data_IF_916749878733
#
_entry.id   IF_916749878733
#
_cell.length_a   1.000
_cell.length_b   1.000
_cell.length_c   1.000
_cell.angle_alpha   90.00
_cell.angle_beta   90.00
_cell.angle_gamma   90.00
#
_symmetry.space_group_name_H-M   'P 1'
#
loop_
_entity.id
_entity.type
_entity.pdbx_description
1 polymer ?
#
# COMPACT_ATOMS: atom_id res chain seq x y z
N UNK A 1 37.38 -23.05 -8.42
CA UNK A 1 36.10 -21.97 -9.17
C UNK A 1 34.71 -22.61 -8.35
N UNK A 2 33.87 -21.62 -7.65
CA UNK A 2 32.57 -22.05 -7.14
C UNK A 2 31.69 -22.45 -8.67
N UNK A 3 30.89 -23.39 -7.90
CA UNK A 3 30.34 -24.23 -9.33
C UNK A 3 28.94 -22.74 -9.72
N UNK A 4 28.70 -22.42 -10.80
CA UNK A 4 27.60 -21.45 -11.14
C UNK A 4 26.43 -21.80 -10.48
N UNK A 5 25.51 -21.77 -9.42
CA UNK A 5 24.17 -21.49 -9.28
C UNK A 5 23.82 -21.23 -10.00
N UNK A 6 22.41 -22.57 -10.60
CA UNK A 6 21.74 -22.53 -11.57
C UNK A 6 20.88 -21.15 -11.24
N UNK A 7 20.48 -20.16 -12.29
CA UNK A 7 19.36 -19.21 -11.73
C UNK A 7 18.19 -19.33 -11.10
N UNK A 8 17.74 -18.63 -10.09
CA UNK A 8 16.85 -18.85 -8.95
C UNK A 8 15.13 -18.72 -10.47
N UNK A 9 14.32 -19.34 -9.96
CA UNK A 9 12.82 -19.36 -10.58
C UNK A 9 12.19 -17.87 -10.14
N UNK A 10 11.47 -17.75 -11.49
CA UNK A 10 10.62 -16.22 -11.23
C UNK A 10 10.01 -16.36 -10.22
N UNK A 11 10.08 -14.58 -9.37
CA UNK A 11 8.88 -14.54 -8.66
C UNK A 11 7.19 -15.11 -9.15
N UNK A 12 6.13 -15.93 -8.20
CA UNK A 12 4.94 -16.32 -8.83
C UNK A 12 4.12 -15.02 -7.73
N UNK A 13 3.32 -14.76 -8.43
CA UNK A 13 1.98 -13.85 -7.35
C UNK A 13 0.84 -14.80 -7.24
N UNK A 14 0.82 -15.08 -6.16
CA UNK A 14 -0.03 -16.35 -5.55
C UNK A 14 -1.31 -15.81 -4.24
N UNK A 15 -2.12 -15.04 -5.21
CA UNK A 15 -3.66 -14.42 -4.38
C UNK A 15 -4.64 -14.80 -4.90
N UNK A 16 -6.03 -14.29 -4.35
CA UNK A 16 -7.43 -14.22 -4.65
C UNK A 16 -7.59 -12.65 -5.08
N UNK A 17 -8.03 -12.28 -6.60
CA UNK A 17 -8.09 -10.86 -6.72
C UNK A 17 -9.29 -10.57 -6.59
N UNK A 18 -10.84 -11.57 -6.17
CA UNK A 18 -11.98 -11.17 -7.07
C UNK A 18 -12.50 -10.87 -5.84
N UNK A 19 -12.50 -9.71 -5.13
CA UNK A 19 -13.33 -9.40 -3.70
C UNK A 19 -13.37 -10.73 -2.65
N UNK A 20 -12.11 -10.80 -1.89
CA UNK A 20 -11.78 -11.90 -1.32
C UNK A 20 -12.36 -11.22 0.56
N UNK A 21 -12.25 -10.16 0.58
CA UNK A 21 -12.67 -9.15 1.53
C UNK A 21 -14.47 -8.82 1.61
N UNK A 22 -15.04 -9.58 1.06
CA UNK A 22 -16.49 -9.26 0.67
C UNK A 22 -17.20 -7.60 0.48
N UNK A 23 -16.52 -6.94 -0.18
CA UNK A 23 -16.63 -5.12 0.49
C UNK A 23 -18.39 -5.14 -0.92
N UNK A 24 -19.24 -4.62 0.42
CA UNK A 24 -20.25 -4.18 -0.10
C UNK A 24 -20.16 -2.49 -0.56
N UNK A 25 -20.53 -2.74 -2.21
CA UNK A 25 -21.05 -1.66 -3.05
C UNK A 25 -22.69 -0.95 -2.88
N UNK A 26 -22.54 0.37 -2.35
CA UNK A 26 -23.86 0.94 -2.98
C UNK A 26 -24.08 1.05 -4.80
N UNK A 27 -25.27 0.08 -4.62
CA UNK A 27 -25.41 0.07 -6.73
C UNK A 27 -25.40 1.42 -7.53
N UNK A 28 -25.46 2.71 -6.71
CA UNK A 28 -25.27 3.86 -7.39
C UNK A 28 -23.50 3.95 -6.97
N UNK A 29 -23.05 4.11 -8.35
CA UNK A 29 -21.79 3.93 -8.50
C UNK A 29 -20.77 5.29 -7.35
N UNK A 30 -21.59 6.53 -8.18
CA UNK A 30 -21.21 7.67 -7.05
C UNK A 30 -21.14 7.68 -6.00
N UNK A 31 -21.91 7.22 -5.10
CA UNK A 31 -22.23 6.91 -3.63
C UNK A 31 -20.92 6.16 -2.79
N UNK A 32 -19.96 5.67 -3.91
CA UNK A 32 -19.14 4.91 -2.95
C UNK A 32 -17.59 5.64 -3.06
N UNK A 33 -16.85 5.35 -2.67
CA UNK A 33 -15.10 6.06 -2.93
C UNK A 33 -14.51 5.52 -1.55
N UNK A 34 -13.00 5.29 -1.66
CA UNK A 34 -12.17 4.69 -0.58
C UNK A 34 -11.20 5.82 -0.20
N UNK A 35 -10.45 5.49 0.61
CA UNK A 35 -8.95 6.47 0.93
C UNK A 35 -7.72 5.79 0.42
N UNK A 36 -6.87 6.41 0.63
CA UNK A 36 -5.00 6.53 0.10
C UNK A 36 -4.11 7.21 1.14
N UNK A 37 -3.40 6.16 1.80
CA UNK A 37 -2.64 6.51 2.90
C UNK A 37 -1.47 5.66 2.41
N UNK A 38 0.08 7.06 2.59
CA UNK A 38 1.07 6.20 2.71
C UNK A 38 1.61 6.55 3.85
N UNK A 39 3.06 6.24 4.35
CA UNK A 39 3.83 6.50 5.13
C UNK A 39 3.21 6.52 6.45
N UNK A 40 2.42 6.10 7.43
CA UNK A 40 1.37 6.25 8.30
C UNK A 40 1.87 5.40 9.23
N UNK A 41 3.04 4.05 9.43
CA UNK A 41 3.63 3.59 10.64
C UNK A 41 4.52 4.07 11.41
N UNK A 42 4.57 4.26 12.72
CA UNK A 42 5.33 4.79 13.55
C UNK A 42 6.06 4.00 14.39
N UNK A 43 7.60 3.98 14.31
CA UNK A 43 8.75 3.56 14.81
C UNK A 43 8.34 3.26 16.41
N UNK A 44 7.86 4.55 17.18
CA UNK A 44 6.56 3.91 18.28
C UNK A 44 5.57 3.87 17.87
N UNK A 45 4.44 3.43 19.12
CA UNK A 45 3.22 3.61 19.45
C UNK A 45 2.58 4.79 18.70
N UNK A 46 1.21 5.21 18.93
CA UNK A 46 0.09 6.40 18.34
C UNK A 46 0.96 7.90 18.27
N UNK A 47 1.93 8.40 17.34
CA UNK A 47 2.38 9.25 17.44
C UNK A 47 1.56 10.58 17.24
N UNK A 48 1.80 11.60 17.45
CA UNK A 48 1.03 12.58 17.41
C UNK A 48 -0.02 13.16 15.71
N UNK A 49 1.19 13.40 15.11
CA UNK A 49 0.75 13.36 13.67
C UNK A 49 0.05 12.36 13.06
N UNK A 50 -0.14 11.27 13.34
CA UNK A 50 -0.82 9.86 13.07
C UNK A 50 -1.92 10.09 13.40
N UNK A 51 -2.27 10.30 14.91
CA UNK A 51 -3.59 10.29 15.33
C UNK A 51 -3.91 11.80 14.72
N UNK A 52 -3.37 12.49 14.39
CA UNK A 52 -4.54 13.83 13.71
C UNK A 52 -4.91 13.42 12.38
N UNK A 53 -4.31 12.33 11.34
CA UNK A 53 -4.47 12.11 10.07
C UNK A 53 -5.55 10.99 10.23
N UNK A 54 -5.05 10.09 11.45
CA UNK A 54 -6.29 9.35 11.18
C UNK A 54 -7.87 9.73 12.16
N UNK A 55 -7.87 11.01 12.77
CA UNK A 55 -8.79 11.53 13.81
C UNK A 55 -9.61 12.04 12.40
N UNK A 56 -9.16 12.93 11.21
CA UNK A 56 -9.58 13.61 9.87
C UNK A 56 -9.73 12.60 9.46
N UNK A 57 -8.83 11.30 8.99
CA UNK A 57 -10.18 10.22 8.22
C UNK A 57 -11.49 9.71 8.58
N UNK A 58 -11.58 9.74 9.87
CA UNK A 58 -13.20 9.45 10.84
C UNK A 58 -14.06 10.56 10.72
N UNK A 59 -13.52 11.67 10.58
CA UNK A 59 -14.10 13.07 10.33
C UNK A 59 -14.73 12.99 9.24
N UNK A 60 -13.74 12.46 8.34
CA UNK A 60 -14.16 12.66 7.10
C UNK A 60 -14.89 11.49 6.27
N UNK A 61 -14.87 9.92 6.92
CA UNK A 61 -15.71 8.99 6.40
C UNK A 61 -17.00 9.31 7.25
N UNK A 62 -16.86 9.62 8.50
CA UNK A 62 -18.49 10.02 9.19
C UNK A 62 -19.28 11.38 7.93
N UNK A 63 -18.62 12.79 8.02
CA UNK A 63 -18.81 13.55 6.82
C UNK A 63 -19.79 12.76 5.52
N UNK A 64 -18.65 11.70 5.22
CA UNK A 64 -19.20 11.22 3.54
C UNK A 64 -20.72 10.64 4.08
N UNK A 65 -20.64 9.36 5.19
CA UNK A 65 -21.64 8.75 5.70
C UNK A 65 -23.12 9.38 5.71
N UNK A 66 -22.75 10.64 6.45
CA UNK A 66 -23.83 11.69 6.50
C UNK A 66 -24.91 11.77 5.01
N UNK A 67 -23.89 12.30 4.10
CA UNK A 67 -23.79 12.36 2.23
C UNK A 67 -24.45 10.85 2.34
N UNK A 68 -24.60 9.76 2.32
CA UNK A 68 -25.37 8.67 1.85
C UNK A 68 -24.58 8.18 1.14
N UNK A 69 -23.11 8.49 1.66
CA UNK A 69 -21.88 7.76 0.72
C UNK A 69 -21.59 6.67 1.16
N UNK A 70 -20.90 5.55 0.40
CA UNK A 70 -20.29 4.28 0.90
C UNK A 70 -18.90 4.26 0.74
N UNK A 71 -18.08 4.22 1.76
CA UNK A 71 -16.52 4.19 1.75
C UNK A 71 -16.50 2.49 1.78
N UNK A 72 -16.33 2.22 0.67
CA UNK A 72 -15.22 0.77 0.00
C UNK A 72 -13.99 0.14 1.16
N UNK A 73 -12.99 0.92 0.77
CA UNK A 73 -11.30 0.34 1.84
C UNK A 73 -10.54 1.75 1.82
N UNK A 74 -9.51 1.48 2.38
CA UNK A 74 -8.51 2.09 2.93
C UNK A 74 -7.60 1.28 1.73
N UNK A 75 -6.97 2.09 1.20
CA UNK A 75 -5.40 1.43 -0.10
C UNK A 75 -4.06 2.35 1.05
N UNK A 76 -3.17 1.50 0.80
CA UNK A 76 -2.01 1.51 1.57
C UNK A 76 -0.79 1.87 0.56
N UNK A 77 -0.06 2.50 0.35
CA UNK A 77 1.41 2.88 -0.24
C UNK A 77 2.45 2.60 0.05
N UNK A 78 2.81 2.16 1.34
CA UNK A 78 3.79 1.41 1.75
C UNK A 78 4.07 2.55 3.24
N UNK A 79 5.33 1.75 3.46
CA UNK A 79 5.90 2.38 4.80
C UNK A 79 4.88 2.07 6.07
N UNK A 80 4.24 1.03 6.16
CA UNK A 80 3.14 0.86 6.84
C UNK A 80 3.77 0.66 8.11
N UNK A 81 4.89 -0.41 8.49
CA UNK A 81 5.40 0.07 9.95
C UNK A 81 7.45 0.45 9.92
N UNK A 82 7.03 2.05 10.30
CA UNK A 82 8.78 2.26 10.78
C UNK A 82 8.99 1.58 11.91
N UNK A 83 10.69 1.46 11.77
CA UNK A 83 11.45 1.58 10.80
C UNK A 83 11.92 0.43 9.92
N UNK A 84 11.52 -0.58 10.79
CA UNK A 84 12.28 -1.61 9.90
C UNK A 84 11.40 -3.14 9.91
N UNK A 85 9.94 -2.86 9.78
CA UNK A 85 9.25 -3.98 9.74
C UNK A 85 8.25 -3.83 11.09
N UNK A 86 7.40 -4.82 10.62
CA UNK A 86 6.00 -4.88 12.13
C UNK A 86 6.90 -6.39 12.77
N UNK A 87 7.15 -5.87 14.34
CA UNK A 87 7.59 -6.76 15.09
C UNK A 87 6.03 -7.40 15.37
N UNK A 88 5.93 -8.34 16.94
CA UNK A 88 5.07 -8.83 17.59
C UNK A 88 3.80 -8.01 18.21
N UNK A 89 4.31 -6.54 18.42
CA UNK A 89 3.50 -5.56 18.92
C UNK A 89 2.91 -4.40 18.09
N UNK A 90 3.24 -4.60 16.88
CA UNK A 90 3.41 -3.59 15.67
C UNK A 90 2.20 -3.28 15.59
N UNK A 91 1.11 -4.56 15.48
CA UNK A 91 -0.31 -4.15 14.89
C UNK A 91 -1.25 -4.13 16.19
N UNK A 92 -0.95 -3.99 17.60
CA UNK A 92 -1.86 -3.17 18.57
C UNK A 92 -1.22 -2.31 19.27
N UNK A 93 0.14 -1.78 18.72
CA UNK A 93 0.34 -0.42 19.41
C UNK A 93 0.68 1.09 18.29
N UNK A 94 0.17 0.32 16.89
CA UNK A 94 0.55 1.23 15.71
C UNK A 94 -0.87 1.26 14.93
N UNK A 95 -1.35 -0.10 14.61
CA UNK A 95 -2.66 0.65 13.83
C UNK A 95 -4.05 0.31 14.30
N UNK A 96 -4.09 -0.49 15.30
CA UNK A 96 -5.26 -0.88 15.74
C UNK A 96 -5.75 0.09 16.70
N UNK A 97 -4.64 1.14 17.33
CA UNK A 97 -4.85 2.31 18.16
C UNK A 97 -5.20 3.60 17.33
N UNK A 98 -4.45 3.65 16.35
CA UNK A 98 -4.43 5.05 15.75
C UNK A 98 -5.77 4.81 14.75
N UNK A 99 -6.19 3.93 13.95
CA UNK A 99 -7.95 4.08 13.58
C UNK A 99 -8.50 3.25 14.41
N UNK A 100 -8.73 2.17 15.24
CA UNK A 100 -9.46 2.29 15.50
C UNK A 100 -10.37 1.00 15.17
N UNK A 101 -9.43 -0.01 14.41
CA UNK A 101 -10.11 -0.69 13.29
C UNK A 101 -10.62 -2.21 13.97
N UNK A 102 -10.52 -2.21 15.26
CA UNK A 102 -11.32 -2.82 16.51
C UNK A 102 -12.30 -2.15 17.16
N UNK A 103 -12.45 -1.39 17.76
CA UNK A 103 -13.27 0.04 18.19
C UNK A 103 -14.52 0.23 17.07
N UNK A 104 -15.74 -0.98 17.97
CA UNK A 104 -17.22 -0.65 17.04
C UNK A 104 -17.54 0.84 16.98
N UNK A 105 -17.04 1.92 17.95
CA UNK A 105 -17.50 3.35 17.74
C UNK A 105 -16.55 3.85 16.69
N UNK A 106 -15.38 3.34 15.82
CA UNK A 106 -14.59 3.82 15.14
C UNK A 106 -14.96 3.84 13.82
N UNK A 107 -14.96 5.12 13.24
CA UNK A 107 -15.61 5.09 11.59
C UNK A 107 -14.84 4.46 10.86
N UNK A 108 -13.62 3.72 11.33
CA UNK A 108 -12.93 2.52 10.60
C UNK A 108 -12.98 1.52 11.12
N UNK A 109 -13.89 1.01 11.84
CA UNK A 109 -14.41 0.25 12.25
C UNK A 109 -14.26 -1.28 11.17
N UNK A 110 -13.47 -2.50 11.20
CA UNK A 110 -13.56 -3.36 10.46
C UNK A 110 -14.00 -3.15 8.53
N UNK A 111 -13.17 -1.63 8.47
CA UNK A 111 -13.09 -1.34 7.50
C UNK A 111 -11.84 -2.12 6.84
N UNK A 112 -12.03 -2.81 4.95
CA UNK A 112 -11.10 -3.11 4.81
C UNK A 112 -10.16 -2.21 4.36
N UNK A 113 -8.27 -2.87 4.26
CA UNK A 113 -7.66 -2.03 4.11
C UNK A 113 -6.50 -3.02 3.02
N UNK A 114 -6.26 -2.39 2.08
CA UNK A 114 -5.42 -3.01 0.62
C UNK A 114 -3.92 -2.71 0.87
N UNK A 115 -3.17 -2.93 1.05
CA UNK A 115 -1.24 -2.81 1.55
C UNK A 115 -0.45 -3.26 0.45
N UNK A 116 0.39 -2.84 0.02
CA UNK A 116 1.81 -3.00 0.09
C UNK A 116 2.61 -1.92 0.71
N UNK A 117 3.84 -2.76 0.31
CA UNK A 117 5.33 -2.57 1.20
C UNK A 117 5.93 -1.31 0.06
N UNK A 118 6.46 -0.64 1.49
CA UNK A 118 7.39 0.38 0.94
C UNK A 118 8.87 0.42 1.73
N UNK A 119 9.47 0.79 1.60
CA UNK A 119 10.76 0.54 2.44
C UNK A 119 11.14 0.07 3.53
N UNK A 120 10.25 0.82 4.50
CA UNK A 120 10.74 0.49 5.63
C UNK A 120 9.84 -0.42 6.51
N UNK A 121 9.08 -1.50 5.52
CA UNK A 121 8.67 -2.25 5.67
C UNK A 121 9.33 -3.50 5.80
N UNK A 122 10.34 -3.51 5.30
CA UNK A 122 11.57 -4.25 5.80
C UNK A 122 12.49 -4.13 6.55
N UNK A 123 13.03 -4.71 7.65
CA UNK A 123 14.06 -4.05 8.60
C UNK A 123 14.70 -5.23 9.39
N UNK A 124 15.24 -5.04 10.41
CA UNK A 124 15.26 -5.86 11.59
C UNK A 124 14.53 -6.07 12.27
N UNK A 125 13.29 -5.96 12.19
CA UNK A 125 12.04 -6.08 13.00
C UNK A 125 10.99 -7.75 12.04
N UNK A 126 11.45 -7.20 11.08
CA UNK A 126 11.25 -8.38 9.65
C UNK A 126 12.40 -8.68 8.81
N UNK A 127 12.82 -9.24 9.21
CA UNK A 127 14.37 -9.27 8.71
C UNK A 127 14.49 -10.29 7.63
N UNK A 128 13.48 -11.30 7.41
CA UNK A 128 12.80 -12.54 6.19
C UNK A 128 12.13 -12.41 5.63
N UNK A 129 11.56 -10.75 5.50
CA UNK A 129 10.85 -10.40 4.08
C UNK A 129 11.58 -10.32 3.18
N UNK A 130 13.31 -9.84 3.07
CA UNK A 130 14.07 -9.66 2.16
C UNK A 130 14.43 -10.91 1.79
N UNK A 131 14.39 -11.89 2.02
CA UNK A 131 15.02 -13.54 2.28
C UNK A 131 14.04 -14.42 2.92
N UNK A 132 12.99 -14.78 2.15
CA UNK A 132 12.30 -15.64 2.67
C UNK A 132 12.67 -17.23 3.04
N UNK A 133 13.37 -17.59 1.87
CA UNK A 133 14.22 -18.67 2.14
C UNK A 133 15.03 -18.89 2.58
N UNK A 134 15.51 -18.05 3.38
CA UNK A 134 16.40 -18.11 4.66
C UNK A 134 15.49 -18.28 6.28
N UNK A 135 14.01 -18.48 6.32
CA UNK A 135 13.95 -18.74 7.66
C UNK A 135 11.86 -18.31 6.63
N UNK A 136 11.46 -19.21 6.46
CA UNK A 136 10.17 -19.05 6.19
C UNK A 136 9.52 -19.59 6.93
N UNK A 137 8.00 -18.41 7.03
CA UNK A 137 7.10 -18.41 7.96
C UNK A 137 6.11 -19.57 7.10
N UNK A 138 6.01 -19.59 6.13
CA UNK A 138 5.21 -20.48 5.08
C UNK A 138 5.38 -20.89 3.62
N UNK A 139 5.02 -21.65 3.24
CA UNK A 139 5.27 -21.88 1.65
C UNK A 139 4.20 -21.98 0.82
N UNK A 140 4.36 -21.59 -0.24
CA UNK A 140 2.97 -21.94 -1.37
C UNK A 140 3.47 -21.93 -2.54
N UNK A 141 3.33 -23.01 -3.62
CA UNK A 141 3.73 -23.44 -5.02
C UNK A 141 5.11 -23.85 -4.78
N UNK A 142 5.89 -23.85 -3.62
CA UNK A 142 7.36 -23.87 -3.88
C UNK A 142 8.10 -22.88 -3.50
N UNK A 143 6.92 -21.44 -3.53
CA UNK A 143 7.36 -20.27 -2.99
C UNK A 143 7.48 -20.00 -1.47
N UNK A 144 8.71 -19.71 -0.92
CA UNK A 144 8.62 -19.39 0.68
C UNK A 144 8.08 -17.67 0.81
N UNK A 145 7.76 -17.22 1.93
CA UNK A 145 7.05 -16.18 2.29
C UNK A 145 7.59 -16.07 3.67
N UNK A 146 8.20 -14.61 4.04
CA UNK A 146 8.63 -14.12 5.50
C UNK A 146 8.64 -13.02 5.85
N UNK A 147 7.53 -12.25 5.20
CA UNK A 147 6.85 -11.34 5.91
C UNK A 147 6.17 -11.29 7.41
N UNK A 148 6.04 -10.57 8.11
CA UNK A 148 5.26 -10.84 9.23
C UNK A 148 3.78 -10.01 9.30
N UNK A 149 3.87 -9.12 7.48
CA UNK A 149 2.85 -8.47 7.30
C UNK A 149 1.31 -9.45 6.49
N UNK A 150 2.14 -10.65 5.65
CA UNK A 150 1.42 -11.16 4.76
C UNK A 150 0.24 -11.67 6.02
N UNK A 151 -0.87 -11.91 5.06
CA UNK A 151 -2.23 -12.85 5.36
C UNK A 151 -1.87 -14.27 6.19
N UNK A 152 -2.79 -14.68 7.23
CA UNK A 152 -2.96 -15.83 7.97
C UNK A 152 -2.15 -16.90 7.47
N UNK A 153 -2.44 -17.37 5.67
CA UNK A 153 -2.22 -17.98 5.00
C UNK A 153 -0.73 -18.24 4.29
N UNK A 154 -0.06 -16.89 4.72
CA UNK A 154 1.43 -16.90 4.31
C UNK A 154 1.91 -16.53 6.11
N UNK A 155 1.12 -16.25 7.07
CA UNK A 155 1.87 -16.04 7.91
C UNK A 155 0.85 -16.10 9.09
N UNK A 156 1.04 -17.88 9.73
CA UNK A 156 0.20 -18.40 10.27
C UNK A 156 0.49 -17.76 12.05
N UNK A 157 1.33 -16.82 12.06
CA UNK A 157 0.87 -16.02 13.56
C UNK A 157 0.71 -14.98 13.57
N UNK A 158 0.14 -14.24 12.38
CA UNK A 158 -0.60 -12.87 12.56
C UNK A 158 -1.47 -12.94 12.88
N UNK A 159 -1.97 -12.08 14.31
CA UNK A 159 -3.25 -11.96 14.60
C UNK A 159 -4.31 -12.15 14.20
N UNK A 160 -5.10 -13.08 14.28
CA UNK A 160 -6.66 -13.07 13.26
C UNK A 160 -7.54 -12.16 13.65
N UNK A 161 -7.24 -10.39 14.70
CA UNK A 161 -8.79 -9.96 14.65
C UNK A 161 -8.04 -8.52 13.50
N UNK A 162 -6.21 -9.56 12.70
CA UNK A 162 -6.08 -8.13 11.15
C UNK A 162 -6.47 -8.42 9.98
N UNK A 163 -7.59 -9.38 10.34
CA UNK A 163 -7.82 -10.38 8.95
C UNK A 163 -8.52 -9.09 7.69
N UNK A 164 -8.89 -8.07 8.02
CA UNK A 164 -9.39 -6.69 7.45
C UNK A 164 -8.06 -5.89 6.54
N UNK A 165 -6.79 -5.95 7.35
CA UNK A 165 -5.37 -5.86 6.33
C UNK A 165 -5.48 -6.77 5.53
N UNK A 166 -5.40 -6.59 4.22
CA UNK A 166 -5.12 -7.54 3.37
C UNK A 166 -3.41 -7.51 2.39
N UNK A 167 -3.04 -8.30 2.55
CA UNK A 167 -1.58 -8.34 1.96
C UNK A 167 -1.17 -9.50 1.51
N UNK A 168 -1.60 -10.41 0.40
CA UNK A 168 -1.50 -11.64 0.10
C UNK A 168 -0.61 -12.11 -0.35
N UNK A 169 0.60 -11.02 -1.07
CA UNK A 169 1.60 -10.96 -1.54
C UNK A 169 2.34 -9.81 -2.27
N UNK A 170 3.35 -9.73 -2.31
CA UNK A 170 4.39 -8.47 -2.75
C UNK A 170 3.62 -7.74 -3.53
N UNK A 171 3.04 -8.74 -5.13
CA UNK A 171 2.64 -7.58 -5.63
C UNK A 171 1.22 -8.57 -6.42
N UNK A 172 -0.19 -7.72 -6.12
CA UNK A 172 -1.20 -8.09 -6.25
C UNK A 172 -2.51 -7.59 -7.03
N UNK A 173 -3.81 -8.00 -7.69
CA UNK A 173 -4.34 -7.00 -7.97
C UNK A 173 -5.91 -6.90 -7.21
N UNK A 174 -6.88 -6.33 -6.83
CA UNK A 174 -8.08 -6.85 -6.39
C UNK A 174 -9.19 -6.60 -6.79
N UNK A 175 -10.30 -6.80 -7.38
CA UNK A 175 -11.20 -6.50 -7.98
C UNK A 175 -12.46 -5.99 -7.14
N UNK A 176 -13.37 -4.77 -7.32
CA UNK A 176 -14.35 -5.03 -6.94
C UNK A 176 -15.95 -4.79 -7.79
N UNK A 177 -15.60 -6.10 -8.77
CA UNK A 177 -16.55 -5.86 -10.25
C UNK A 177 -17.77 -4.90 -9.80
N UNK A 178 -18.77 -5.06 -8.84
CA UNK A 178 -19.72 -4.21 -8.51
C UNK A 178 -19.66 -2.98 -8.96
N UNK A 179 -18.25 -2.25 -8.51
CA UNK A 179 -17.68 -0.61 -8.54
C UNK A 179 -17.33 -0.73 -9.71
N UNK A 180 -17.03 -1.51 -10.75
CA UNK A 180 -16.01 -1.24 -11.88
C UNK A 180 -15.08 -0.85 -11.52
N UNK A 181 -13.87 -1.44 -10.65
CA UNK A 181 -13.07 -0.88 -9.61
C UNK A 181 -11.66 -2.25 -10.12
N UNK A 182 -11.09 -1.48 -9.55
CA UNK A 182 -9.72 -2.61 -10.21
C UNK A 182 -8.70 -1.35 -9.44
N UNK A 183 -7.95 -2.70 -8.20
CA UNK A 183 -6.26 -1.68 -8.06
C UNK A 183 -5.32 -2.85 -7.81
N UNK A 184 -4.32 -2.46 -8.59
CA UNK A 184 -3.06 -3.19 -9.05
C UNK A 184 -2.07 -2.77 -8.15
N UNK A 185 -0.90 -3.49 -7.07
CA UNK A 185 -0.48 -2.94 -5.81
C UNK A 185 0.59 -3.99 -6.01
N UNK A 186 1.38 -2.85 -6.52
CA UNK A 186 2.94 -3.32 -6.54
C UNK A 186 4.25 -2.66 -5.62
N UNK A 187 4.64 -4.27 -5.61
CA UNK A 187 6.15 -3.61 -4.33
C UNK A 187 7.29 -3.18 -5.56
N UNK A 188 7.79 -2.45 -4.97
CA UNK A 188 8.97 -1.05 -6.09
C UNK A 188 10.23 -1.15 -5.69
N UNK A 189 10.43 -1.68 -4.03
CA UNK A 189 11.35 -1.90 -3.46
C UNK A 189 12.90 -1.97 -4.68
N UNK A 190 12.54 -2.63 -5.52
CA UNK A 190 13.73 -2.94 -6.20
C UNK A 190 14.82 -1.62 -6.39
N UNK A 191 13.77 -0.37 -6.60
CA UNK A 191 14.68 0.84 -7.25
C UNK A 191 15.51 1.10 -6.27
N UNK A 192 15.12 0.83 -5.23
CA UNK A 192 16.49 1.70 -4.37
C UNK A 192 16.88 0.47 -3.02
N UNK A 193 17.13 -0.56 -3.62
CA UNK A 193 18.03 -1.76 -2.73
C UNK A 193 18.52 -1.37 -2.04
N UNK A 194 19.65 0.09 -2.28
CA UNK A 194 21.13 0.22 -2.00
C UNK A 194 20.88 1.36 -1.78
N UNK A 195 20.44 2.50 -2.11
CA UNK A 195 20.59 4.07 -2.26
C UNK A 195 19.76 4.83 -0.81
N UNK A 196 18.42 4.42 -0.71
CA UNK A 196 17.51 4.68 0.87
C UNK A 196 17.35 3.55 1.56
N UNK A 197 19.04 3.47 2.38
CA UNK A 197 19.07 2.47 3.82
C UNK A 197 17.97 3.41 4.60
N UNK A 198 16.96 2.94 4.58
CA UNK A 198 15.40 3.63 4.82
C UNK A 198 16.16 4.75 6.04
N UNK A 199 15.96 6.22 6.42
CA UNK A 199 17.17 6.95 7.12
C UNK A 199 17.77 7.07 8.32
N UNK A 200 17.43 5.11 8.61
CA UNK A 200 18.20 4.44 9.80
C UNK A 200 19.10 3.62 9.66
N UNK A 201 20.81 3.76 9.09
CA UNK A 201 21.37 3.03 8.93
C UNK A 201 21.77 1.87 9.75
N UNK A 202 21.47 1.45 11.39
CA UNK A 202 20.96 0.71 11.57
C UNK A 202 20.18 -0.24 11.19
N UNK A 203 18.81 0.09 11.26
CA UNK A 203 17.38 -0.82 10.98
C UNK A 203 17.45 -1.57 9.47
N UNK A 204 18.54 -1.91 8.91
CA UNK A 204 18.75 -3.36 8.12
C UNK A 204 19.81 -3.98 8.18
N UNK A 205 20.61 -3.64 9.16
CA UNK A 205 22.13 -4.00 9.42
C UNK A 205 21.71 -5.69 9.33
N UNK A 206 21.11 -6.11 10.46
CA UNK A 206 20.59 -7.45 10.88
C UNK A 206 19.98 -8.32 10.24
N UNK A 207 18.95 -7.39 9.03
CA UNK A 207 18.39 -8.03 7.78
C UNK A 207 19.30 -8.47 6.91
N UNK A 208 19.86 -7.41 6.22
CA UNK A 208 21.08 -7.74 5.14
C UNK A 208 21.78 -8.87 5.61
N UNK A 209 22.61 -9.14 6.78
CA UNK A 209 23.51 -10.01 7.56
C UNK A 209 22.37 -11.91 7.49
N UNK A 210 21.51 -11.71 8.03
CA UNK A 210 20.40 -12.97 8.21
C UNK A 210 19.78 -12.78 6.66
N UNK A 211 20.32 -12.24 6.01
CA UNK A 211 19.84 -12.39 4.58
C UNK A 211 21.15 -13.31 3.86
N UNK A 212 22.33 -12.59 3.98
CA UNK A 212 23.06 -13.51 3.19
C UNK A 212 24.16 -11.92 2.74
N UNK A 213 23.96 -10.96 2.66
CA UNK A 213 24.11 -9.50 2.18
C UNK A 213 22.99 -8.87 1.30
N UNK A 214 23.91 -8.08 0.67
CA UNK A 214 23.49 -6.93 -0.40
C UNK A 214 22.93 -7.98 -1.71
N UNK A 215 23.59 -9.30 -2.10
CA UNK A 215 23.23 -9.29 -3.26
C UNK A 215 21.87 -10.51 -3.46
N UNK A 216 21.47 -11.35 -2.44
CA UNK A 216 20.93 -12.24 -2.48
C UNK A 216 19.56 -11.11 -1.98
N UNK A 217 19.36 -9.80 -1.00
CA UNK A 217 18.39 -9.34 -1.01
C UNK A 217 18.26 -8.62 -2.78
N UNK A 218 18.97 -8.14 -2.71
CA UNK A 218 18.45 -7.32 -4.22
C UNK A 218 18.38 -8.27 -5.50
N UNK A 219 18.45 -9.41 -5.16
CA UNK A 219 18.06 -10.34 -6.26
C UNK A 219 16.68 -11.16 -6.10
N UNK A 220 16.45 -11.13 -4.83
CA UNK A 220 15.18 -11.32 -4.30
C UNK A 220 13.82 -10.15 -4.94
N UNK A 221 14.23 -8.93 -4.44
CA UNK A 221 13.50 -7.75 -4.77
C UNK A 221 13.08 -7.54 -6.09
N UNK A 222 14.35 -8.11 -6.83
CA UNK A 222 14.28 -7.45 -8.27
C UNK A 222 13.26 -8.45 -9.18
N UNK A 223 13.45 -9.92 -8.24
CA UNK A 223 12.40 -10.99 -9.20
C UNK A 223 10.89 -10.30 -8.95
N UNK A 224 10.72 -9.66 -7.70
CA UNK A 224 9.35 -9.24 -7.06
C UNK A 224 9.16 -8.14 -8.03
N UNK A 225 9.89 -7.36 -8.28
CA UNK A 225 9.83 -6.30 -9.20
C UNK A 225 8.89 -6.51 -10.12
N UNK A 226 10.06 -7.34 -11.09
CA UNK A 226 9.87 -7.86 -12.43
C UNK A 226 8.16 -8.89 -12.93
N UNK A 227 7.87 -9.19 -11.50
CA UNK A 227 6.98 -10.19 -11.20
C UNK A 227 5.40 -9.23 -10.91
N UNK A 228 5.93 -7.58 -10.82
CA UNK A 228 4.93 -6.84 -10.28
C UNK A 228 4.84 -6.11 -11.79
N UNK A 229 5.58 -6.03 -12.19
CA UNK A 229 5.46 -5.45 -13.55
C UNK A 229 4.90 -6.33 -15.03
N UNK A 230 5.16 -7.50 -14.65
CA UNK A 230 4.57 -8.41 -15.54
C UNK A 230 2.92 -8.33 -15.20
N UNK A 231 2.45 -8.54 -13.79
CA UNK A 231 1.24 -8.24 -13.22
C UNK A 231 0.54 -7.08 -13.61
N UNK A 232 1.10 -6.27 -14.03
CA UNK A 232 0.43 -4.92 -14.52
C UNK A 232 0.46 -4.98 -15.46
N UNK A 233 1.31 -5.58 -16.78
CA UNK A 233 0.79 -6.09 -18.31
C UNK A 233 -0.46 -6.66 -18.16
N UNK A 234 -0.50 -8.07 -17.13
CA UNK A 234 -1.62 -8.75 -17.34
C UNK A 234 -2.90 -8.20 -17.54
N UNK A 235 -2.93 -7.22 -16.33
CA UNK A 235 -3.99 -6.86 -16.09
C UNK A 235 -4.53 -5.44 -16.90
N UNK A 236 -3.61 -4.85 -17.72
CA UNK A 236 -3.81 -4.11 -18.86
C UNK A 236 -4.49 -5.00 -20.16
N UNK A 237 -3.96 -6.18 -20.07
CA UNK A 237 -4.83 -6.66 -21.21
C UNK A 237 -5.77 -8.00 -21.02
N UNK A 238 -5.99 -7.91 -19.58
CA UNK A 238 -7.00 -9.10 -19.14
C UNK A 238 -8.38 -8.22 -18.25
N UNK A 239 -8.31 -7.41 -17.72
CA UNK A 239 -9.06 -6.24 -16.61
C UNK A 239 -10.08 -5.66 -17.32
N UNK A 240 -11.14 -5.66 -16.93
CA UNK A 240 -12.46 -4.87 -17.57
C UNK A 240 -12.85 -3.77 -16.90
N UNK A 241 -12.46 -2.89 -15.87
CA UNK A 241 -12.38 -2.12 -15.26
C UNK A 241 -12.53 -0.88 -15.58
N UNK A 242 -13.59 -0.02 -15.39
CA UNK A 242 -13.54 1.41 -15.96
C UNK A 242 -12.48 2.38 -14.88
N UNK A 243 -12.42 1.92 -13.83
CA UNK A 243 -11.52 2.90 -13.03
C UNK A 243 -10.35 1.45 -12.83
N UNK A 244 -8.78 1.87 -12.81
CA UNK A 244 -7.84 0.89 -12.42
C UNK A 244 -7.14 1.65 -11.49
N UNK A 245 -6.69 1.42 -10.35
CA UNK A 245 -5.54 2.39 -9.24
C UNK A 245 -4.54 1.31 -9.36
N UNK A 246 -3.32 2.28 -9.69
CA UNK A 246 -2.06 1.66 -9.28
C UNK A 246 -1.07 2.11 -8.18
N UNK A 247 -1.08 1.04 -7.51
CA UNK A 247 -0.50 1.27 -6.22
C UNK A 247 0.93 1.05 -5.68
N UNK A 248 1.80 2.30 -5.86
CA UNK A 248 3.43 1.63 -5.34
C UNK A 248 4.16 2.43 -4.37
N UNK A 249 5.66 2.18 -4.00
CA UNK A 249 5.58 3.19 -2.87
C UNK A 249 6.24 4.42 -3.72
N UNK A 250 7.45 3.95 -4.40
CA UNK A 250 8.55 5.22 -4.57
C UNK A 250 7.76 5.67 -5.98
N UNK A 251 7.88 7.37 -5.95
CA UNK A 251 7.64 8.24 -6.61
C UNK A 251 8.53 8.39 -8.18
N UNK A 252 7.74 8.61 -8.83
CA UNK A 252 8.68 8.70 -10.35
C UNK A 252 8.74 7.16 -11.06
N UNK A 253 8.64 6.17 -10.48
CA UNK A 253 8.24 5.14 -10.65
C UNK A 253 7.08 4.48 -11.35
N UNK A 254 5.71 5.59 -11.11
CA UNK A 254 4.24 5.32 -11.47
C UNK A 254 4.39 4.52 -12.86
N UNK A 255 4.02 3.13 -13.04
CA UNK A 255 3.90 2.24 -14.09
C UNK A 255 2.95 2.29 -15.01
N UNK A 256 2.25 3.46 -14.77
CA UNK A 256 1.26 3.71 -16.00
C UNK A 256 1.20 4.13 -17.17
N UNK A 257 2.74 4.40 -17.56
CA UNK A 257 3.40 4.22 -19.20
C UNK A 257 3.13 2.79 -19.30
N UNK A 258 3.44 1.75 -18.59
CA UNK A 258 3.65 0.23 -19.00
C UNK A 258 1.99 -0.48 -19.24
N UNK A 259 1.14 0.03 -17.97
CA UNK A 259 0.06 -0.51 -18.52
C UNK A 259 -0.62 0.12 -19.32
N UNK A 260 -0.54 1.50 -19.64
CA UNK A 260 -1.24 2.39 -20.71
C UNK A 260 -0.71 1.71 -22.20
N UNK A 261 0.35 1.20 -22.12
CA UNK A 261 1.33 0.52 -23.75
C UNK A 261 0.49 -0.29 -24.10
N UNK A 262 0.54 -0.93 -22.85
CA UNK A 262 -0.73 -2.44 -22.72
C UNK A 262 -1.81 -2.74 -22.35
N UNK A 263 -2.49 -1.72 -23.08
CA UNK A 263 -3.20 -1.44 -23.39
C UNK A 263 -3.85 -2.50 -24.64
N UNK A 264 -5.17 -3.26 -25.04
CA UNK A 264 -5.57 -4.01 -26.26
C UNK A 264 -6.31 -2.69 -26.96
N UNK A 265 -5.81 -2.25 -28.27
CA UNK A 265 -6.89 -1.47 -29.27
C UNK A 265 -8.10 -1.50 -28.92
N UNK A 266 -8.58 -0.05 -29.12
CA UNK A 266 -10.02 -0.05 -28.59
C UNK A 266 -10.58 -0.18 -27.04
N UNK A 267 -9.36 -0.35 -26.29
CA UNK A 267 -9.66 -0.77 -24.34
C UNK A 267 -9.66 0.92 -24.28
N UNK A 268 -10.26 1.29 -23.14
CA UNK A 268 -10.10 2.88 -22.69
C UNK A 268 -10.12 2.13 -20.90
N UNK A 269 -9.79 2.97 -19.98
CA UNK A 269 -9.86 2.95 -18.63
C UNK A 269 -9.04 3.93 -17.86
N UNK A 270 -9.73 4.61 -17.00
CA UNK A 270 -9.55 5.55 -16.31
C UNK A 270 -8.01 5.20 -15.55
N UNK A 271 -6.91 5.53 -14.75
CA UNK A 271 -5.51 5.23 -14.74
C UNK A 271 -5.43 6.43 -13.44
N UNK A 272 -5.90 5.87 -12.64
CA UNK A 272 -5.32 6.91 -10.85
C UNK A 272 -3.65 6.03 -10.41
N UNK A 273 -2.69 6.68 -10.82
CA UNK A 273 -1.33 6.26 -10.12
C UNK A 273 -1.19 6.56 -8.20
N UNK A 274 -1.04 6.21 -7.20
CA UNK A 274 -0.93 6.46 -6.36
C UNK A 274 0.65 6.16 -5.57
N UNK A 275 1.02 7.59 -4.95
CA UNK A 275 2.95 6.64 -3.93
C UNK A 275 3.09 7.52 -3.22
N UNK A 276 4.02 6.90 -1.98
CA UNK A 276 4.36 7.59 -0.75
C UNK A 276 5.55 8.12 -1.21
N UNK A 277 6.49 7.30 0.01
CA UNK A 277 7.74 7.91 0.28
C UNK A 277 8.52 9.40 0.65
N UNK A 278 7.71 10.02 -0.22
CA UNK A 278 8.45 11.50 0.42
C UNK A 278 7.79 12.43 1.44
N UNK A 279 7.12 11.37 2.30
CA UNK A 279 6.61 12.39 3.01
C UNK A 279 5.37 13.39 2.96
N UNK A 280 4.91 13.74 1.61
CA UNK A 280 4.16 14.93 1.55
C UNK A 280 2.66 14.33 1.15
N UNK A 281 1.95 15.18 0.67
CA UNK A 281 0.79 15.00 -0.28
C UNK A 281 0.52 16.03 -1.07
N UNK A 282 0.58 16.26 -2.26
CA UNK A 282 0.48 16.46 -3.28
C UNK A 282 -0.20 16.20 -4.38
N UNK A 283 -1.09 16.52 -5.60
CA UNK A 283 -1.65 16.49 -7.03
C UNK A 283 -0.23 16.43 -7.92
N UNK A 284 0.22 15.17 -8.53
CA UNK A 284 1.34 15.44 -9.23
C UNK A 284 1.20 15.79 -10.56
N UNK A 285 0.32 15.15 -11.24
CA UNK A 285 -0.65 15.15 -12.63
C UNK A 285 -2.00 15.28 -12.35
N UNK A 286 -3.04 16.24 -13.50
CA UNK A 286 -3.80 16.13 -13.20
C UNK A 286 -4.27 15.72 -14.95
N UNK A 287 -5.44 15.28 -14.96
CA UNK A 287 -6.11 15.15 -16.75
C UNK A 287 -6.47 16.14 -17.04
N UNK A 288 -6.96 16.09 -18.31
CA UNK A 288 -7.73 17.07 -19.20
C UNK A 288 -8.85 17.95 -18.46
N UNK A 289 -9.90 17.51 -17.65
CA UNK A 289 -10.78 17.51 -16.72
C UNK A 289 -10.48 18.57 -15.42
N UNK A 290 -8.81 18.30 -15.10
CA UNK A 290 -8.47 18.90 -13.94
C UNK A 290 -8.64 18.07 -12.55
N UNK A 291 -8.88 16.66 -12.73
CA UNK A 291 -8.72 15.66 -11.80
C UNK A 291 -7.83 14.91 -11.35
N UNK A 292 -7.20 14.96 -10.63
CA UNK A 292 -5.48 14.29 -10.26
C UNK A 292 -5.56 12.82 -10.48
N UNK A 293 -4.52 12.42 -11.43
CA UNK A 293 -4.21 10.96 -11.65
C UNK A 293 -2.95 10.60 -11.64
N UNK A 294 -2.41 11.36 -10.99
CA UNK A 294 -0.87 10.79 -10.02
C UNK A 294 -0.67 11.62 -9.01
N UNK A 295 -0.77 10.91 -7.77
CA UNK A 295 -1.22 11.23 -6.38
C UNK A 295 0.15 11.02 -5.41
N UNK A 296 0.60 11.86 -4.90
CA UNK A 296 1.59 11.63 -3.93
C UNK A 296 0.76 11.74 -2.57
N UNK A 297 0.98 10.68 -1.67
CA UNK A 297 0.15 10.28 -0.38
C UNK A 297 0.89 9.58 0.88
N UNK A 298 2.12 10.29 0.30
CA UNK A 298 2.64 10.13 1.73
C UNK A 298 3.22 10.94 3.28
N UNK A 299 1.92 11.36 2.99
CA UNK A 299 1.54 12.79 4.23
C UNK A 299 1.24 11.80 5.67
N UNK A 300 0.74 10.68 5.68
CA UNK A 300 -0.12 9.62 7.05
C UNK A 300 0.30 9.82 8.04
N UNK A 301 1.50 10.57 8.26
CA UNK A 301 1.75 11.60 9.93
C UNK A 301 2.75 10.31 10.50
N UNK A 302 3.25 9.72 10.19
CA UNK A 302 4.36 8.37 10.58
C UNK A 302 5.79 8.72 10.56
N UNK A 303 5.75 9.12 9.83
CA UNK A 303 7.66 9.98 9.72
C UNK A 303 7.44 11.62 9.32
N UNK A 304 8.75 11.90 9.52
CA UNK A 304 8.98 13.30 8.82
C UNK A 304 8.40 14.13 7.99
N UNK A 305 7.28 14.65 7.79
CA UNK A 305 7.25 15.39 6.62
C UNK A 305 7.54 16.50 6.13
N UNK A 306 7.52 17.16 4.67
CA UNK A 306 8.14 18.52 4.76
C UNK A 306 7.34 19.59 4.54
N UNK A 307 5.64 19.64 3.98
CA UNK A 307 4.47 20.45 3.87
C UNK A 307 3.43 20.24 4.29
N UNK A 308 2.67 19.03 3.93
CA UNK A 308 1.56 18.61 3.67
C UNK A 308 1.37 17.15 4.50
N UNK A 309 0.47 17.02 5.59
CA UNK A 309 0.30 15.52 6.36
C UNK A 309 -1.51 15.69 5.97
N UNK A 310 -1.80 14.08 5.69
CA UNK A 310 -2.85 13.86 5.63
C UNK A 310 -3.43 12.31 4.87
N UNK A 311 -4.35 12.46 3.83
CA UNK A 311 -4.57 10.97 3.17
C UNK A 311 -5.67 11.70 1.91
N UNK A 312 -5.45 10.54 0.75
CA UNK A 312 -6.17 11.02 -0.29
C UNK A 312 -7.72 10.43 -0.35
N UNK A 313 -8.96 11.11 -0.70
CA UNK A 313 -9.87 10.48 -0.90
C UNK A 313 -10.29 10.63 -2.48
N UNK A 314 -10.85 9.20 -2.75
CA UNK A 314 -11.15 9.09 -4.22
C UNK A 314 -12.50 9.03 -4.20
N UNK A 315 -13.32 9.49 -5.20
CA UNK A 315 -14.71 8.94 -4.99
C UNK A 315 -14.95 8.81 -6.71
N UNK A 316 -15.85 7.69 -6.33
CA UNK A 316 -16.09 7.09 -7.41
C UNK A 316 -17.54 8.06 -8.82
N UNK A 317 -17.62 7.82 -9.91
CA UNK A 317 -18.48 8.73 -10.75
C UNK A 317 -19.15 7.81 -11.50
N UNK A 318 -20.44 8.34 -11.58
CA UNK A 318 -21.38 7.12 -12.78
C UNK A 318 -21.40 6.70 -14.25
N UNK A 319 -19.74 7.39 -15.01
CA UNK A 319 -19.84 7.35 -16.14
C UNK A 319 -18.38 6.58 -15.80
N UNK A 320 -17.68 6.33 -14.85
CA UNK A 320 -17.20 4.88 -14.51
C UNK A 320 -15.66 5.48 -14.59
N UNK A 321 -15.49 6.93 -14.22
CA UNK A 321 -14.50 7.30 -14.15
C UNK A 321 -14.40 7.95 -12.05
N UNK A 322 -13.10 9.11 -12.16
CA UNK A 322 -13.42 9.30 -10.12
C UNK A 322 -13.13 10.70 -10.00
N UNK A 323 -13.07 10.92 -8.93
CA UNK A 323 -12.16 12.52 -8.78
C UNK A 323 -11.88 12.11 -7.10
N UNK A 324 -10.10 12.67 -7.41
CA UNK A 324 -9.48 12.63 -6.21
C UNK A 324 -9.30 13.94 -5.46
N UNK A 325 -10.14 13.84 -4.23
CA UNK A 325 -9.37 14.94 -3.36
C UNK A 325 -7.98 14.43 -2.72
N UNK A 326 -6.92 15.31 -3.20
CA UNK A 326 -5.75 15.39 -2.51
C UNK A 326 -5.06 16.42 -1.33
N UNK A 327 -5.84 17.99 -2.31
CA UNK A 327 -5.00 18.83 -1.46
C UNK A 327 -5.84 19.79 -0.74
N UNK A 328 -7.08 19.14 -0.78
CA UNK A 328 -8.32 20.06 0.08
C UNK A 328 -8.17 20.57 1.99
N UNK A 329 -8.61 21.29 2.64
CA UNK A 329 -8.65 21.08 3.93
C UNK A 329 -9.33 19.96 4.84
N UNK A 330 -10.52 19.59 3.64
CA UNK A 330 -10.89 18.20 3.99
C UNK A 330 -9.85 16.68 4.25
N UNK A 331 -8.80 16.62 3.86
CA UNK A 331 -7.57 15.60 3.00
C UNK A 331 -6.44 15.82 3.54
N UNK A 332 -6.40 17.71 3.98
CA UNK A 332 -5.20 17.39 4.55
C UNK A 332 -4.34 18.56 5.92
N UNK A 333 -4.05 18.13 6.30
CA UNK A 333 -3.15 18.99 7.44
C UNK A 333 -2.25 19.45 7.52
N UNK A 334 -2.04 20.50 7.64
CA UNK A 334 -1.09 21.86 7.19
C UNK A 334 0.27 21.46 8.14
N UNK A 335 1.53 21.03 7.97
CA UNK A 335 3.11 20.27 8.47
C UNK A 335 2.40 21.19 10.52
N UNK A 336 2.55 22.31 10.70
CA UNK A 336 2.62 23.10 11.83
C UNK A 336 1.51 22.70 12.89
N UNK A 337 0.09 21.79 12.10
CA UNK A 337 -0.79 21.52 13.20
C UNK A 337 -0.66 19.84 13.37
N UNK A 338 0.21 19.27 12.81
CA UNK A 338 -0.15 18.07 12.54
C UNK A 338 1.05 17.40 14.05
N UNK A 339 2.42 18.22 14.43
CA UNK A 339 2.91 18.01 15.71
C UNK A 339 3.95 16.86 15.49
N UNK A 340 4.69 17.38 14.38
CA UNK A 340 5.22 16.04 13.81
C UNK A 340 6.83 15.60 15.21
N UNK A 341 6.81 14.24 15.46
CA UNK A 341 7.71 13.96 16.52
C UNK A 341 8.72 13.33 16.05
N UNK A 342 10.46 13.29 15.72
CA UNK A 342 10.95 12.44 15.16
C UNK A 342 11.05 11.16 15.79
N UNK A 343 10.89 10.99 17.25
CA UNK A 343 10.86 10.08 18.20
C UNK A 343 9.75 9.31 17.92
#
# INVERSE_FOLDING_TARGET
>A
TPKPTAPLPPYVNHYDGNNPLGIKVDPNRSKNFFLILGDWGKATGVGACQKAVADKMKAYVRKQREAGKTMLLVALVGDNFYWSGVGEDGWSTKWEPAYGTNDPKSELYQVPWLAVAGNHDYGDDDPYAFCPHSRPLSSLGGQDYGSQQFNADRNPTRPAWTSKYWYPDYNYHYTIPEADLEFVLMDTNFENVVKNKGCNAPGFKDAFRKCGGTSPVSEHLKRVGESGTELLRKRALEGTANTTVILQHYPGSCQRGVFNFSLPEGRTTNVLCAYGHVHNQQCDEKDEHGNCRMVLTGGGGGCCGSHLAGFTAVHLTDDGGYFADVESEDVSIPRELCGWSWT
#
